data_IF_440450939847
#
_entry.id   IF_440450939847
#
_cell.length_a   1.000
_cell.length_b   1.000
_cell.length_c   1.000
_cell.angle_alpha   90.00
_cell.angle_beta   90.00
_cell.angle_gamma   90.00
#
_symmetry.space_group_name_H-M   'P 1'
#
loop_
_entity.id
_entity.type
_entity.pdbx_description
1 polymer ?
#
# COMPACT_ATOMS: atom_id res chain seq x y z
N UNK A 1 -26.11 -9.72 27.65
CA UNK A 1 -26.82 -9.53 26.47
C UNK A 1 -27.58 -8.78 26.05
N UNK A 2 -28.59 -7.70 27.04
CA UNK A 2 -29.60 -6.61 27.14
C UNK A 2 -28.77 -5.68 26.20
N UNK A 3 -27.25 -5.55 26.50
CA UNK A 3 -26.32 -4.30 25.39
C UNK A 3 -26.39 -4.32 24.35
N UNK A 4 -26.15 -5.49 23.68
CA UNK A 4 -26.29 -5.78 21.93
C UNK A 4 -27.78 -5.66 21.48
N UNK A 5 -28.81 -6.44 21.78
CA UNK A 5 -30.48 -5.59 21.30
C UNK A 5 -30.32 -4.24 21.91
N UNK A 6 -30.24 -3.34 22.51
CA UNK A 6 -29.53 -1.94 22.40
C UNK A 6 -28.85 -1.09 21.52
N UNK A 7 -27.77 -2.07 20.98
CA UNK A 7 -26.91 -1.58 19.94
C UNK A 7 -27.29 -1.39 18.41
N UNK A 8 -28.03 -3.22 18.65
CA UNK A 8 -28.74 -3.02 17.14
C UNK A 8 -30.37 -2.22 16.98
N UNK A 9 -30.74 -1.70 17.86
CA UNK A 9 -32.19 -0.75 17.85
C UNK A 9 -31.37 0.61 17.46
N UNK A 10 -29.94 0.88 18.34
CA UNK A 10 -29.68 2.31 18.03
C UNK A 10 -29.04 2.58 16.80
N UNK A 11 -28.06 1.45 15.86
CA UNK A 11 -27.42 1.96 14.80
C UNK A 11 -28.05 2.62 13.55
N UNK A 12 -27.95 3.15 13.55
CA UNK A 12 -28.40 3.88 12.05
C UNK A 12 -28.18 3.15 10.67
N UNK A 13 -28.54 2.22 10.14
CA UNK A 13 -28.32 1.48 8.85
C UNK A 13 -27.64 2.71 7.69
N UNK A 14 -26.89 2.54 7.43
CA UNK A 14 -26.51 3.53 6.46
C UNK A 14 -26.52 2.70 5.28
N UNK A 15 -27.54 3.25 4.33
CA UNK A 15 -27.79 2.87 3.02
C UNK A 15 -26.63 2.84 2.25
N UNK A 16 -25.83 1.67 1.82
CA UNK A 16 -25.06 1.83 0.99
C UNK A 16 -26.06 1.13 -0.27
N UNK A 17 -26.00 2.31 -1.20
CA UNK A 17 -26.90 1.65 -2.56
C UNK A 17 -25.93 0.84 -3.21
N UNK A 18 -25.88 0.54 -4.57
CA UNK A 18 -24.94 0.01 -5.01
C UNK A 18 -23.48 0.92 -5.14
N UNK A 19 -23.61 1.88 -5.16
CA UNK A 19 -22.17 3.05 -4.44
C UNK A 19 -22.16 3.46 -3.45
N UNK A 20 -21.12 2.98 -2.40
CA UNK A 20 -21.16 3.59 -0.91
C UNK A 20 -21.12 5.33 -1.19
N UNK A 21 -21.55 6.19 -0.25
CA UNK A 21 -21.48 7.17 0.45
C UNK A 21 -20.17 7.25 0.51
N UNK A 22 -19.27 8.25 -0.32
CA UNK A 22 -18.04 8.61 -0.33
C UNK A 22 -17.71 9.38 0.84
N UNK A 23 -19.04 10.35 0.69
CA UNK A 23 -18.97 11.48 1.88
C UNK A 23 -18.81 11.11 3.42
N UNK A 24 -19.80 9.85 3.93
CA UNK A 24 -19.92 9.20 5.00
C UNK A 24 -19.13 8.32 5.29
N UNK A 25 -18.11 7.22 4.54
CA UNK A 25 -16.81 6.96 4.47
C UNK A 25 -15.54 8.34 5.10
N UNK A 26 -15.27 9.04 4.60
CA UNK A 26 -14.50 10.01 4.59
C UNK A 26 -14.98 10.83 6.16
N UNK A 27 -15.50 10.63 6.58
CA UNK A 27 -16.21 11.35 8.12
C UNK A 27 -15.85 10.27 9.12
N UNK A 28 -16.10 8.96 8.99
CA UNK A 28 -15.61 7.82 9.42
C UNK A 28 -13.97 7.97 9.61
N UNK A 29 -13.34 7.80 8.48
CA UNK A 29 -12.21 7.62 8.25
C UNK A 29 -11.07 8.80 9.65
N UNK A 30 -11.43 10.04 8.75
CA UNK A 30 -11.35 11.60 9.29
C UNK A 30 -11.19 11.64 11.16
N UNK A 31 -12.62 11.05 11.35
CA UNK A 31 -12.99 10.87 12.54
C UNK A 31 -11.56 10.02 13.78
N UNK A 32 -11.45 8.71 12.42
CA UNK A 32 -10.06 7.69 13.33
C UNK A 32 -8.61 8.77 13.56
N UNK A 33 -8.33 9.45 12.54
CA UNK A 33 -7.37 9.70 11.60
C UNK A 33 -7.14 11.21 12.52
N UNK A 34 -7.87 11.76 12.84
CA UNK A 34 -7.97 13.68 13.80
C UNK A 34 -7.33 12.98 15.09
N UNK A 35 -7.55 11.72 15.84
CA UNK A 35 -7.36 11.69 16.77
C UNK A 35 -5.93 11.13 16.96
N UNK A 36 -4.83 10.88 15.87
CA UNK A 36 -3.98 10.09 15.81
C UNK A 36 -2.32 11.52 15.17
N UNK A 37 -2.98 12.00 14.41
CA UNK A 37 -2.22 12.82 13.60
C UNK A 37 -3.09 14.18 13.34
N UNK A 38 -2.09 15.55 12.82
CA UNK A 38 -2.18 16.97 13.12
C UNK A 38 -3.26 17.03 11.98
N UNK A 39 -3.91 18.03 11.92
CA UNK A 39 -5.66 18.22 11.10
C UNK A 39 -5.32 18.40 9.49
N UNK A 40 -4.35 18.91 9.37
CA UNK A 40 -4.10 18.75 8.08
C UNK A 40 -3.30 17.92 7.04
N UNK A 41 -2.23 17.11 8.23
CA UNK A 41 -2.04 15.74 7.80
C UNK A 41 -2.98 14.65 7.75
N UNK A 42 -4.11 14.58 8.77
CA UNK A 42 -5.13 14.31 8.73
C UNK A 42 -6.41 13.89 7.35
N UNK A 43 -6.68 14.86 7.43
CA UNK A 43 -7.68 15.18 5.93
C UNK A 43 -6.62 14.66 4.85
N UNK A 44 -5.60 15.14 4.23
CA UNK A 44 -5.06 14.59 3.58
C UNK A 44 -5.35 12.68 3.21
N UNK A 45 -4.53 12.17 4.52
CA UNK A 45 -4.38 11.22 4.76
C UNK A 45 -5.75 10.24 4.26
N UNK A 46 -6.69 10.97 4.89
CA UNK A 46 -8.08 10.77 4.76
C UNK A 46 -8.88 10.45 3.38
N UNK A 47 -8.40 11.45 2.22
CA UNK A 47 -8.87 11.05 1.11
C UNK A 47 -7.86 10.00 0.81
N UNK A 48 -6.71 9.74 1.01
CA UNK A 48 -6.35 8.72 0.10
C UNK A 48 -6.99 7.19 0.76
N UNK A 49 -6.61 6.80 2.21
CA UNK A 49 -7.52 5.77 2.74
C UNK A 49 -8.62 5.92 2.27
N UNK A 50 -9.67 6.55 1.82
CA UNK A 50 -10.90 6.26 1.20
C UNK A 50 -11.09 5.97 0.01
N UNK A 51 -9.84 6.77 -0.78
CA UNK A 51 -9.93 5.93 -2.44
C UNK A 51 -8.82 4.74 -2.46
N UNK A 52 -8.14 4.03 -1.40
CA UNK A 52 -7.20 3.44 -1.69
C UNK A 52 -8.62 1.96 -1.30
N UNK A 53 -9.04 1.93 0.01
CA UNK A 53 -10.45 1.08 0.20
C UNK A 53 -11.34 1.19 -1.01
N UNK A 54 -11.51 2.05 -1.63
CA UNK A 54 -12.93 2.07 -3.29
C UNK A 54 -12.36 1.69 -4.02
N UNK A 55 -10.52 1.68 -4.38
CA UNK A 55 -10.41 0.69 -5.73
C UNK A 55 -10.31 -0.47 -5.47
N UNK A 56 -10.09 -1.27 -4.46
CA UNK A 56 -9.94 -2.42 -4.15
C UNK A 56 -11.04 -3.21 -3.62
N UNK A 57 -12.19 -2.36 -3.96
CA UNK A 57 -13.75 -3.31 -3.30
C UNK A 57 -14.30 -3.80 -4.79
N UNK A 58 -13.90 -4.93 -4.42
CA UNK A 58 -15.37 -5.36 -5.38
C UNK A 58 -17.11 -6.17 -4.42
N UNK A 59 -17.70 -5.86 -5.56
CA UNK A 59 -18.72 -6.10 -5.08
C UNK A 59 -19.50 -7.61 -4.73
N UNK A 60 -18.64 -7.93 -4.86
CA UNK A 60 -19.35 -9.49 -4.43
C UNK A 60 -17.88 -10.21 -3.33
N UNK A 61 -17.09 -9.77 -3.68
CA UNK A 61 -15.97 -10.36 -2.67
C UNK A 61 -15.91 -9.50 -1.13
N UNK A 62 -15.10 -10.03 -0.15
CA UNK A 62 -14.67 -8.92 1.17
C UNK A 62 -13.46 -8.22 0.69
N UNK A 63 -13.61 -7.54 1.23
CA UNK A 63 -12.20 -6.14 1.33
C UNK A 63 -11.00 -7.25 1.57
N UNK A 64 -10.31 -7.43 1.03
CA UNK A 64 -8.94 -7.76 1.16
C UNK A 64 -7.98 -6.80 1.45
N UNK A 65 -7.29 -6.56 2.68
CA UNK A 65 -6.31 -5.76 3.14
C UNK A 65 -4.88 -6.32 2.56
N UNK A 66 -4.73 -6.79 2.22
CA UNK A 66 -3.02 -7.57 1.62
C UNK A 66 -3.02 -6.64 0.44
N UNK A 67 -3.98 -6.19 -0.39
CA UNK A 67 -4.23 -5.59 -1.86
C UNK A 67 -3.56 -4.17 -1.69
N UNK A 68 -3.44 -3.65 -0.49
CA UNK A 68 -2.95 -2.34 -0.18
C UNK A 68 -1.91 -2.50 0.68
N UNK A 69 -0.74 -2.14 0.15
CA UNK A 69 0.82 -1.82 0.75
C UNK A 69 1.19 -0.81 0.82
N UNK A 70 1.52 -0.90 2.38
CA UNK A 70 2.34 0.41 2.66
C UNK A 70 3.43 0.44 2.85
N UNK A 71 4.16 1.51 1.35
CA UNK A 71 5.82 1.74 1.03
C UNK A 71 6.15 3.10 1.88
N UNK A 72 7.00 2.69 2.50
CA UNK A 72 7.25 3.54 3.48
C UNK A 72 8.50 4.15 2.86
N UNK A 73 8.64 5.66 2.31
CA UNK A 73 9.88 6.24 1.93
C UNK A 73 10.66 7.22 3.04
N UNK A 74 11.79 7.27 2.95
CA UNK A 74 12.53 7.66 4.20
C UNK A 74 13.08 9.03 3.55
N UNK A 75 11.83 9.79 3.49
CA UNK A 75 11.51 11.07 2.71
C UNK A 75 11.69 12.51 4.25
N UNK A 76 12.00 13.46 3.42
CA UNK A 76 12.04 14.83 4.89
C UNK A 76 11.02 15.08 5.17
N UNK A 77 9.69 15.49 4.37
CA UNK A 77 8.58 15.77 4.81
C UNK A 77 7.25 15.04 5.08
N UNK A 78 6.45 14.84 5.68
CA UNK A 78 5.15 13.97 5.97
C UNK A 78 4.03 13.97 5.29
N UNK A 79 4.00 15.38 4.59
CA UNK A 79 3.37 16.08 3.64
C UNK A 79 2.99 15.49 1.95
N UNK A 80 4.30 14.62 1.78
CA UNK A 80 4.33 14.25 0.66
C UNK A 80 3.53 12.51 0.69
N UNK A 81 2.88 12.06 1.38
CA UNK A 81 2.08 10.87 0.89
C UNK A 81 0.88 10.89 -0.25
N UNK A 82 1.06 9.77 -0.99
CA UNK A 82 0.08 9.70 -2.01
C UNK A 82 -0.10 8.57 -2.36
N UNK A 83 -1.36 8.57 -2.80
CA UNK A 83 -1.98 6.69 -3.35
C UNK A 83 -1.52 6.81 -4.80
N UNK A 84 -1.09 5.59 -5.09
CA UNK A 84 -0.61 5.14 -5.99
C UNK A 84 -1.55 4.12 -6.96
N UNK A 85 -2.36 3.61 -8.02
CA UNK A 85 -3.02 3.18 -8.25
C UNK A 85 -2.40 1.72 -9.16
N UNK A 86 -1.46 1.00 -8.70
CA UNK A 86 -0.56 0.46 -8.73
C UNK A 86 0.73 -0.08 -7.67
N UNK A 87 1.44 -0.23 -8.42
CA UNK A 87 2.19 -1.15 -7.48
C UNK A 87 3.82 -0.17 -7.92
N UNK A 88 4.41 0.09 -6.44
CA UNK A 88 5.64 0.75 -6.21
C UNK A 88 7.09 -0.31 -5.58
N UNK A 89 8.00 -0.43 -6.58
CA UNK A 89 9.37 -0.43 -6.31
C UNK A 89 10.00 0.12 -5.80
N UNK A 90 10.77 -0.49 -4.67
CA UNK A 90 11.84 0.62 -4.02
C UNK A 90 13.12 0.51 -4.66
N UNK A 91 13.17 -0.17 -5.95
CA UNK A 91 14.70 0.12 -6.83
C UNK A 91 14.19 0.50 -8.16
N UNK A 92 14.84 1.10 -8.88
CA UNK A 92 14.79 1.47 -10.38
C UNK A 92 15.96 1.28 -10.95
N UNK A 93 16.24 2.11 -12.37
CA UNK A 93 17.08 1.79 -13.07
C UNK A 93 18.70 2.07 -12.33
N UNK A 94 19.40 1.14 -12.43
CA UNK A 94 20.79 1.28 -12.15
C UNK A 94 21.88 1.76 -12.94
N UNK A 95 21.69 1.86 -14.64
CA UNK A 95 22.37 2.28 -15.42
C UNK A 95 21.91 3.53 -15.83
N UNK A 96 22.68 5.06 -15.91
CA UNK A 96 22.50 6.07 -16.79
C UNK A 96 21.55 5.81 -18.56
N UNK A 97 21.75 5.02 -19.01
CA UNK A 97 21.77 4.48 -20.47
C UNK A 97 20.26 3.98 -20.49
N UNK A 98 19.57 3.32 -19.20
CA UNK A 98 18.81 3.02 -19.28
C UNK A 98 17.45 3.76 -19.31
N UNK A 99 16.19 3.69 -20.06
CA UNK A 99 14.99 4.45 -20.18
C UNK A 99 14.59 4.48 -18.91
N UNK A 100 14.39 6.09 -18.53
CA UNK A 100 13.99 6.16 -16.99
C UNK A 100 11.97 5.94 -17.07
N UNK A 101 11.51 6.34 -18.42
CA UNK A 101 10.26 6.26 -18.12
C UNK A 101 10.25 5.16 -19.94
N UNK A 102 9.21 3.95 -19.39
CA UNK A 102 8.84 3.43 -20.31
C UNK A 102 7.24 3.36 -20.47
N UNK A 103 6.40 3.38 -21.71
CA UNK A 103 5.02 3.07 -21.45
C UNK A 103 4.54 2.22 -22.42
N UNK A 104 3.61 1.15 -22.22
CA UNK A 104 3.23 0.12 -22.72
C UNK A 104 3.89 -1.22 -23.03
N UNK A 105 5.07 -1.18 -21.77
CA UNK A 105 5.99 -2.48 -21.90
C UNK A 105 4.90 -3.64 -21.06
N UNK A 106 5.74 -4.71 -20.96
CA UNK A 106 5.75 -6.19 -20.01
C UNK A 106 6.52 -6.37 -19.56
N UNK A 107 6.32 -6.75 -18.06
CA UNK A 107 7.32 -6.80 -16.96
C UNK A 107 7.41 -8.69 -17.53
N UNK A 108 8.79 -8.99 -17.44
CA UNK A 108 9.47 -10.15 -16.63
C UNK A 108 9.79 -10.41 -15.91
N UNK A 109 9.09 -11.04 -14.96
CA UNK A 109 9.17 -11.65 -13.70
C UNK A 109 9.90 -13.02 -13.56
N UNK A 110 11.06 -12.95 -12.69
CA UNK A 110 11.96 -14.21 -13.03
C UNK A 110 12.68 -14.39 -11.50
N UNK A 111 12.56 -15.86 -10.83
CA UNK A 111 12.91 -16.19 -9.57
C UNK A 111 14.42 -16.88 -9.97
N UNK A 112 15.18 -15.70 -10.78
CA UNK A 112 16.41 -16.88 -11.18
C UNK A 112 17.79 -15.53 -10.80
N UNK A 113 18.80 -16.10 -10.45
CA UNK A 113 20.14 -15.05 -10.49
C UNK A 113 20.48 -15.24 -11.82
N UNK A 114 20.54 -13.43 -12.86
CA UNK A 114 20.57 -13.35 -13.89
C UNK A 114 22.70 -12.62 -13.86
N UNK A 115 22.59 -13.05 -12.25
CA UNK A 115 24.26 -12.14 -11.69
C UNK A 115 25.40 -13.22 -12.57
N UNK A 116 26.52 -12.78 -12.78
CA UNK A 116 27.59 -13.40 -13.02
C UNK A 116 28.37 -13.62 -11.61
N UNK A 117 28.02 -15.25 -11.36
CA UNK A 117 28.62 -15.97 -10.02
C UNK A 117 29.56 -16.14 -10.34
N UNK A 118 30.47 -16.05 -9.90
CA UNK A 118 32.06 -16.83 -9.83
C UNK A 118 31.81 -17.66 -9.16
N UNK A 119 32.03 -18.72 -9.37
CA UNK A 119 32.28 -20.33 -8.76
C UNK A 119 32.93 -20.42 -7.51
N UNK A 120 32.42 -20.22 -6.19
CA UNK A 120 33.45 -20.47 -5.17
C UNK A 120 33.66 -21.74 -5.14
N UNK A 121 34.51 -21.96 -5.95
CA UNK A 121 35.51 -23.52 -5.46
C UNK A 121 36.02 -23.11 -4.32
N UNK A 122 36.02 -24.23 -3.85
CA UNK A 122 36.62 -24.38 -2.16
C UNK A 122 37.94 -24.47 -1.95
N UNK A 123 38.73 -23.78 -3.13
CA UNK A 123 40.23 -24.57 -3.35
C UNK A 123 40.60 -23.53 -2.71
N UNK A 124 40.66 -22.35 -2.45
CA UNK A 124 40.63 -20.36 -1.62
C UNK A 124 40.88 -21.08 -0.35
N UNK A 125 40.56 -22.10 0.45
CA UNK A 125 40.67 -21.66 2.10
C UNK A 125 41.33 -22.60 2.68
N UNK A 126 42.06 -23.55 2.26
CA UNK A 126 43.33 -24.06 2.66
C UNK A 126 44.52 -23.39 2.88
N UNK A 127 44.58 -22.51 1.75
CA UNK A 127 46.14 -21.40 2.12
C UNK A 127 46.09 -20.12 2.88
N UNK A 128 45.09 -20.11 3.61
CA UNK A 128 44.47 -19.16 4.46
C UNK A 128 44.87 -19.57 5.98
N UNK A 129 45.13 -21.01 6.12
CA UNK A 129 45.44 -22.06 7.60
C UNK A 129 46.57 -22.79 7.64
N UNK A 130 47.61 -22.21 6.76
CA UNK A 130 49.01 -22.71 6.60
C UNK A 130 50.05 -21.68 6.75
#
# INVERSE_FOLDING_TARGET
MKALQFLEKFKTPVVMGDEPDREILKMVARTALRTKLHEALADQLTDIVVNSVLCIRKPEEGIDLFMVEIMHMRHKFDVDTRLVQGLVLDHGSRHPDMKRRAENCFILTGNVSLEYEKRCSSSQLESIWN
#
